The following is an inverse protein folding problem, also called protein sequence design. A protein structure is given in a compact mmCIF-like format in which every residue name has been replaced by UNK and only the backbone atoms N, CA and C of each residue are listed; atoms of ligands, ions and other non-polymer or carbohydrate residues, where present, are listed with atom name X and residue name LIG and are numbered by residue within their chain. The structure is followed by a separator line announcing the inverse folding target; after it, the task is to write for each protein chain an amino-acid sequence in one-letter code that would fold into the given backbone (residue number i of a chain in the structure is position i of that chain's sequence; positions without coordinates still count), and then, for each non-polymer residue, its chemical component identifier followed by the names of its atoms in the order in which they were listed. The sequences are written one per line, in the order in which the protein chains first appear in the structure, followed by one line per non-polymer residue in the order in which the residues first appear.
data_IF_585163121825
#
_entry.id   IF_585163121825
#
_cell.length_a   1.000
_cell.length_b   1.000
_cell.length_c   1.000
_cell.angle_alpha   90.00
_cell.angle_beta   90.00
_cell.angle_gamma   90.00
#
_symmetry.space_group_name_H-M   'P 1'
#
loop_
_entity.id
_entity.type
_entity.pdbx_description
1 polymer ?
#
# COMPACT_ATOMS: atom_id res chain seq x y z
N UNK A 1 -4.09 26.72 -13.99
CA UNK A 1 -2.84 25.66 -14.69
C UNK A 1 -3.43 24.59 -15.04
N UNK A 2 -3.03 24.48 -15.63
CA UNK A 2 -2.69 23.13 -16.74
C UNK A 2 -2.88 21.79 -15.81
N UNK A 3 -3.62 20.83 -16.27
CA UNK A 3 -3.14 19.60 -15.59
C UNK A 3 -2.56 18.90 -15.68
N UNK A 4 -1.87 18.27 -14.62
CA UNK A 4 -0.57 17.25 -15.30
C UNK A 4 -0.68 16.26 -16.01
N UNK A 5 0.10 16.45 -17.03
CA UNK A 5 -0.43 14.80 -17.73
C UNK A 5 -0.08 13.19 -17.41
N UNK A 6 -1.50 12.46 -17.42
CA UNK A 6 -1.40 11.36 -16.61
C UNK A 6 -0.03 10.74 -16.67
N UNK A 7 -0.05 9.26 -15.36
CA UNK A 7 1.20 8.52 -15.20
C UNK A 7 1.22 7.71 -16.38
N UNK A 8 1.78 6.95 -17.16
CA UNK A 8 2.05 6.10 -18.52
C UNK A 8 1.10 4.77 -17.76
N UNK A 9 1.13 4.74 -16.09
CA UNK A 9 0.79 3.42 -16.01
C UNK A 9 -0.75 3.56 -15.32
N UNK A 10 -1.18 4.72 -15.27
CA UNK A 10 -2.76 5.32 -14.86
C UNK A 10 -4.12 4.18 -15.43
N UNK A 11 -4.31 3.72 -16.97
CA UNK A 11 -5.30 3.10 -17.19
C UNK A 11 -5.11 1.84 -16.32
N UNK A 12 -3.60 1.68 -16.22
CA UNK A 12 -3.24 -0.12 -15.80
C UNK A 12 -3.75 -0.16 -14.22
N UNK A 13 -3.41 1.19 -13.85
CA UNK A 13 -3.32 1.28 -12.09
C UNK A 13 -5.17 1.42 -11.69
N UNK A 14 -6.11 1.94 -12.56
CA UNK A 14 -7.19 2.19 -12.56
C UNK A 14 -7.67 0.83 -12.75
N UNK A 15 -7.29 0.05 -13.81
CA UNK A 15 -8.24 -1.43 -13.54
C UNK A 15 -7.44 -2.60 -12.22
N UNK A 16 -6.33 -1.88 -11.90
CA UNK A 16 -5.66 -2.98 -11.03
C UNK A 16 -6.91 -2.88 -9.53
N UNK A 17 -6.78 -1.20 -9.71
CA UNK A 17 -7.63 -0.76 -8.41
C UNK A 17 -8.96 -1.48 -8.26
N UNK A 18 -9.68 -1.67 -9.23
CA UNK A 18 -11.18 -1.74 -9.97
C UNK A 18 -11.23 -3.37 -9.73
N UNK A 19 -9.60 -4.45 -10.17
CA UNK A 19 -9.91 -5.65 -9.67
C UNK A 19 -9.81 -6.29 -8.27
N UNK A 20 -8.64 -5.36 -7.46
CA UNK A 20 -8.44 -5.44 -5.96
C UNK A 20 -9.76 -5.40 -5.42
N UNK A 21 -10.49 -4.15 -5.88
CA UNK A 21 -11.57 -3.83 -4.69
C UNK A 21 -13.13 -5.04 -5.51
N UNK A 22 -13.05 -5.49 -6.46
CA UNK A 22 -14.14 -6.42 -6.86
C UNK A 22 -13.71 -7.23 -6.32
N UNK A 23 -12.34 -8.18 -6.01
CA UNK A 23 -12.03 -9.28 -5.29
C UNK A 23 -12.18 -9.16 -3.48
N UNK A 24 -11.87 -7.72 -3.13
CA UNK A 24 -12.22 -7.62 -1.67
C UNK A 24 -13.90 -7.30 -1.64
N UNK A 25 -14.75 -7.33 -2.05
CA UNK A 25 -16.28 -7.36 -2.13
C UNK A 25 -16.44 -8.59 -2.63
N UNK A 26 -16.25 -9.61 -3.32
CA UNK A 26 -16.09 -10.85 -3.57
C UNK A 26 -16.42 -12.07 -2.42
N UNK A 27 -15.77 -11.67 -1.53
CA UNK A 27 -15.06 -12.86 -0.20
C UNK A 27 -15.98 -12.15 0.98
N UNK A 28 -17.04 -11.67 0.50
CA UNK A 28 -17.78 -11.63 1.36
C UNK A 28 -18.05 -12.72 2.02
N UNK A 29 -19.04 -12.84 3.22
CA UNK A 29 -19.08 -13.92 4.42
C UNK A 29 -20.29 -14.88 3.49
N UNK A 30 -19.79 -16.32 2.90
CA UNK A 30 -20.55 -16.54 2.06
C UNK A 30 -22.51 -16.96 2.64
N UNK A 31 -22.97 -16.66 1.86
CA UNK A 31 -24.45 -16.37 2.04
C UNK A 31 -24.81 -17.82 2.65
N UNK A 32 -25.25 -18.15 3.52
CA UNK A 32 -26.06 -19.50 4.08
C UNK A 32 -26.63 -20.09 3.23
N UNK A 33 -26.01 -21.45 3.07
CA UNK A 33 -26.42 -22.53 1.57
C UNK A 33 -28.06 -22.49 1.72
N UNK A 34 -28.45 -22.35 0.72
CA UNK A 34 -30.07 -22.44 0.85
C UNK A 34 -30.63 -23.88 0.48
N UNK A 35 -29.53 -25.16 1.05
CA UNK A 35 -29.92 -25.98 1.15
C UNK A 35 -30.00 -26.09 2.49
N UNK A 36 -30.03 -25.60 3.41
CA UNK A 36 -29.54 -25.66 5.28
C UNK A 36 -31.34 -25.95 5.71
N UNK A 37 -32.13 -26.92 5.38
CA UNK A 37 -33.33 -26.85 5.59
C UNK A 37 -33.58 -26.36 7.18
N UNK A 38 -33.80 -25.81 7.54
CA UNK A 38 -34.26 -25.53 9.03
C UNK A 38 -36.06 -25.73 9.29
N UNK A 39 -36.09 -26.58 10.30
CA UNK A 39 -37.74 -27.16 10.18
C UNK A 39 -38.24 -26.23 10.52
N UNK A 40 -39.80 -25.62 10.37
CA UNK A 40 -40.78 -24.43 10.82
C UNK A 40 -40.53 -23.16 11.49
N UNK A 41 -40.63 -22.25 10.15
CA UNK A 41 -41.46 -21.13 10.75
C UNK A 41 -42.37 -20.58 9.77
N UNK A 42 -43.30 -20.35 9.72
CA UNK A 42 -44.47 -19.53 8.87
C UNK A 42 -44.65 -18.03 8.64
N UNK A 43 -44.15 -17.52 8.37
CA UNK A 43 -44.51 -16.02 8.56
C UNK A 43 -43.91 -15.10 7.11
N UNK A 44 -44.87 -14.27 6.95
CA UNK A 44 -44.97 -13.39 5.93
C UNK A 44 -44.14 -13.07 4.94
N UNK A 45 -43.82 -13.37 3.82
CA UNK A 45 -42.60 -12.66 2.65
C UNK A 45 -42.73 -11.16 3.18
N UNK A 46 -41.36 -11.01 3.41
CA UNK A 46 -40.97 -9.34 2.87
C UNK A 46 -40.13 -9.43 1.42
N UNK A 47 -40.80 -8.56 0.58
CA UNK A 47 -40.32 -8.36 -1.13
C UNK A 47 -38.84 -7.84 -0.35
N UNK A 48 -37.58 -8.11 -0.60
CA UNK A 48 -36.38 -7.71 -1.10
C UNK A 48 -36.48 -6.82 -2.55
N UNK A 49 -35.87 -5.70 -2.05
CA UNK A 49 -35.52 -4.66 -3.17
C UNK A 49 -34.75 -4.97 -3.96
N UNK A 50 -34.29 -5.52 -5.72
CA UNK A 50 -33.85 -6.37 -6.81
C UNK A 50 -32.05 -5.91 -6.43
N UNK A 51 -31.54 -6.97 -6.66
CA UNK A 51 -30.30 -6.87 -6.96
C UNK A 51 -29.95 -5.84 -7.82
N UNK A 52 -29.18 -5.46 -8.00
CA UNK A 52 -28.25 -4.24 -8.82
C UNK A 52 -27.32 -5.22 -10.24
N UNK A 53 -28.00 -5.96 -10.84
CA UNK A 53 -27.57 -6.80 -12.19
C UNK A 53 -26.70 -5.19 -13.03
N UNK A 54 -25.40 -5.91 -13.52
CA UNK A 54 -24.83 -5.13 -14.44
C UNK A 54 -25.40 -4.59 -15.88
N UNK A 55 -25.36 -3.27 -15.39
CA UNK A 55 -26.19 -2.86 -17.12
C UNK A 55 -25.62 -1.29 -17.26
N UNK A 56 -25.06 -1.48 -18.22
CA UNK A 56 -24.93 -0.02 -19.26
C UNK A 56 -23.53 0.84 -19.11
N UNK A 57 -22.44 0.25 -19.81
CA UNK A 57 -21.43 2.14 -20.36
C UNK A 57 -22.26 2.68 -21.27
N UNK A 58 -22.47 4.20 -19.75
CA UNK A 58 -22.88 5.34 -19.89
C UNK A 58 -21.50 6.76 -19.99
N UNK A 59 -21.70 7.60 -20.27
CA UNK A 59 -20.17 8.29 -19.66
C UNK A 59 -20.18 9.30 -18.63
N UNK A 60 -20.16 8.24 -17.36
CA UNK A 60 -19.96 8.70 -15.89
C UNK A 60 -19.04 7.66 -15.51
N UNK A 61 -17.57 8.25 -14.85
CA UNK A 61 -17.04 7.05 -14.05
C UNK A 61 -17.56 6.75 -12.79
N UNK A 62 -17.29 5.47 -12.39
CA UNK A 62 -18.18 4.78 -11.74
C UNK A 62 -17.71 5.48 -10.14
N UNK A 63 -18.34 5.03 -9.01
CA UNK A 63 -18.18 5.21 -7.76
C UNK A 63 -16.72 4.80 -7.48
N UNK A 64 -15.96 3.59 -8.57
CA UNK A 64 -14.88 2.99 -7.76
C UNK A 64 -13.93 3.80 -8.71
N UNK A 65 -14.17 4.45 -9.71
CA UNK A 65 -12.97 4.98 -10.77
C UNK A 65 -13.07 6.17 -10.06
N UNK A 66 -13.93 7.25 -9.63
CA UNK A 66 -13.50 8.55 -8.88
C UNK A 66 -12.38 7.75 -7.48
N UNK A 67 -12.90 7.44 -6.68
CA UNK A 67 -11.99 6.35 -6.15
C UNK A 67 -10.07 6.47 -6.39
N UNK A 68 -10.17 5.67 -7.17
CA UNK A 68 -8.98 5.42 -7.94
C UNK A 68 -8.01 7.13 -8.69
N UNK A 69 -9.34 7.72 -9.08
CA UNK A 69 -8.63 9.04 -9.81
C UNK A 69 -8.42 9.58 -8.40
N UNK A 70 -9.15 10.08 -7.57
CA UNK A 70 -9.12 10.35 -6.01
C UNK A 70 -7.35 10.16 -5.14
N UNK A 71 -7.25 8.69 -5.34
CA UNK A 71 -5.72 8.74 -4.75
C UNK A 71 -5.01 8.26 -6.10
N UNK A 72 -4.82 8.03 -7.34
CA UNK A 72 -3.72 8.20 -7.90
C UNK A 72 -3.47 9.74 -8.08
N UNK A 73 -4.10 11.10 -7.91
CA UNK A 73 -4.63 12.24 -7.65
C UNK A 73 -3.34 12.96 -6.49
N UNK A 74 -3.23 12.09 -5.29
CA UNK A 74 -2.70 11.88 -4.07
C UNK A 74 -1.62 11.11 -4.47
N UNK A 75 -1.15 10.24 -5.10
CA UNK A 75 0.25 9.99 -5.48
C UNK A 75 1.22 10.65 -6.34
N UNK A 76 0.45 11.61 -7.01
CA UNK A 76 1.08 12.28 -8.36
C UNK A 76 1.41 14.01 -7.83
N UNK A 77 0.85 13.83 -6.63
CA UNK A 77 1.24 15.65 -5.55
C UNK A 77 2.34 15.89 -5.89
N UNK A 78 3.19 17.39 -6.28
CA UNK A 78 3.77 18.10 -6.74
C UNK A 78 4.61 18.26 -5.43
N UNK A 79 4.78 18.07 -4.39
CA UNK A 79 5.85 17.83 -3.28
C UNK A 79 6.31 16.88 -3.44
N UNK A 80 5.83 15.38 -3.95
CA UNK A 80 6.76 13.98 -3.79
C UNK A 80 7.55 13.82 -4.72
N UNK A 81 9.07 13.27 -4.79
CA UNK A 81 10.07 12.85 -5.12
C UNK A 81 10.10 11.33 -5.56
N UNK A 82 9.71 10.81 -3.99
CA UNK A 82 10.20 9.43 -4.21
C UNK A 82 8.85 8.52 -3.75
N UNK A 83 8.10 8.91 -2.67
CA UNK A 83 6.56 8.61 -2.67
C UNK A 83 5.48 8.93 -3.47
N UNK A 84 5.99 8.96 -5.05
CA UNK A 84 5.07 9.09 -5.84
C UNK A 84 3.99 7.82 -6.66
N UNK A 85 3.53 8.01 -7.55
CA UNK A 85 2.75 6.82 -8.44
C UNK A 85 3.77 5.90 -9.02
N UNK A 86 4.91 5.84 -9.17
CA UNK A 86 6.15 5.25 -8.91
C UNK A 86 6.12 4.10 -8.13
N UNK A 87 6.73 4.28 -7.15
CA UNK A 87 6.54 3.77 -5.66
C UNK A 87 5.05 3.30 -5.82
N UNK A 88 4.01 3.53 -5.90
CA UNK A 88 2.78 2.65 -5.73
C UNK A 88 2.75 1.48 -7.15
N UNK A 89 3.76 1.84 -8.21
CA UNK A 89 3.48 0.98 -8.93
C UNK A 89 4.34 -0.44 -8.21
N UNK A 90 5.60 0.57 -8.18
CA UNK A 90 6.63 -0.36 -7.51
C UNK A 90 6.01 -1.56 -6.26
N UNK A 91 5.31 -0.78 -5.26
CA UNK A 91 5.05 -1.68 -3.99
C UNK A 91 3.67 -3.05 -4.46
N UNK A 92 2.95 -1.84 -5.39
CA UNK A 92 1.87 -3.60 -6.06
C UNK A 92 2.58 -4.57 -6.82
N UNK A 93 3.79 -4.25 -7.27
CA UNK A 93 4.51 -5.07 -8.35
C UNK A 93 5.25 -6.13 -7.34
N UNK A 94 5.52 -5.59 -5.91
CA UNK A 94 6.44 -6.59 -5.20
C UNK A 94 4.97 -7.66 -4.83
N UNK A 95 3.84 -6.59 -3.85
CA UNK A 95 2.92 -7.40 -3.64
C UNK A 95 2.35 -8.45 -4.63
N UNK A 96 2.65 -8.74 -5.65
CA UNK A 96 2.58 -9.68 -6.84
C UNK A 96 2.88 -10.50 -6.83
N UNK A 97 4.46 -9.93 -6.29
CA UNK A 97 5.49 -11.53 -6.58
C UNK A 97 5.83 -12.30 -4.88
N UNK A 98 5.11 -11.79 -4.15
CA UNK A 98 5.08 -12.03 -2.60
C UNK A 98 3.39 -12.61 -2.59
N UNK A 99 2.88 -12.68 -3.57
CA UNK A 99 1.37 -12.97 -3.43
C UNK A 99 1.23 -14.09 -2.81
N UNK A 100 1.68 -15.15 -3.07
CA UNK A 100 2.25 -16.29 -2.35
C UNK A 100 2.05 -16.72 -1.03
N UNK A 101 2.76 -15.54 -0.52
CA UNK A 101 3.05 -15.30 0.87
C UNK A 101 2.13 -14.77 2.31
N UNK A 102 1.03 -14.11 0.96
CA UNK A 102 -0.41 -13.55 1.86
C UNK A 102 -1.31 -14.13 2.10
N UNK A 103 -1.90 -14.16 3.36
CA UNK A 103 -3.29 -14.72 3.59
C UNK A 103 -4.78 -13.83 3.22
N UNK A 104 -4.74 -12.42 3.58
CA UNK A 104 -5.56 -11.53 2.18
C UNK A 104 -5.07 -10.92 1.17
N UNK A 105 -4.81 -11.37 -0.02
CA UNK A 105 -4.13 -10.77 -0.75
C UNK A 105 -4.60 -9.58 -1.45
N UNK A 106 -6.32 -9.01 -1.50
CA UNK A 106 -6.76 -8.37 -1.77
C UNK A 106 -6.72 -6.79 -0.34
N UNK A 107 -6.64 -7.13 0.77
CA UNK A 107 -6.21 -6.27 1.89
C UNK A 107 -5.06 -5.54 1.72
N UNK A 108 -3.58 -6.61 1.66
CA UNK A 108 -2.45 -6.39 1.30
C UNK A 108 -2.53 -5.15 -0.03
N UNK A 109 -2.88 -5.84 -0.83
CA UNK A 109 -3.14 -4.67 -2.19
C UNK A 109 -3.92 -3.12 -1.67
N UNK A 110 -5.07 -3.14 -0.98
CA UNK A 110 -5.53 -2.37 -0.54
C UNK A 110 -4.60 -1.83 0.42
N UNK A 111 -4.06 -2.37 1.05
CA UNK A 111 -2.97 -1.18 2.29
C UNK A 111 -1.96 -0.27 1.57
N UNK A 112 -1.67 -1.63 0.41
CA UNK A 112 -0.64 -0.69 -0.61
C UNK A 112 -1.13 0.50 -1.33
N UNK A 113 -2.06 0.39 -1.69
CA UNK A 113 -2.84 1.53 -2.37
C UNK A 113 -3.02 3.13 -1.32
N UNK A 114 -3.33 2.72 -0.15
CA UNK A 114 -3.69 3.82 0.94
C UNK A 114 -2.03 4.23 2.04
N UNK A 115 -1.03 3.77 2.06
CA UNK A 115 -0.07 3.32 3.17
C UNK A 115 0.71 5.05 3.23
N UNK A 116 0.83 5.66 1.35
CA UNK A 116 1.60 6.68 1.65
C UNK A 116 0.37 7.66 0.90
N UNK A 117 -1.24 7.49 0.80
CA UNK A 117 -1.92 8.58 0.15
C UNK A 117 -2.48 10.00 0.53
N UNK A 118 -2.05 9.46 1.99
CA UNK A 118 -1.62 11.37 2.83
C UNK A 118 -0.22 11.36 2.74
N UNK A 119 0.28 12.53 2.64
CA UNK A 119 2.00 12.15 2.92
C UNK A 119 2.16 13.63 2.52
N UNK A 120 2.71 14.03 3.21
CA UNK A 120 3.84 15.53 3.98
C UNK A 120 4.91 15.29 4.82
N UNK A 121 6.09 15.31 4.20
CA UNK A 121 7.55 15.16 4.85
C UNK A 121 7.63 15.76 6.32
N UNK A 122 7.06 16.59 6.63
CA UNK A 122 6.77 17.56 7.55
C UNK A 122 6.22 17.20 9.16
N UNK A 123 5.37 15.79 8.30
CA UNK A 123 4.44 15.23 9.73
C UNK A 123 4.85 13.63 9.84
N UNK A 124 4.16 13.84 11.40
CA UNK A 124 4.40 12.75 11.84
C UNK A 124 3.12 11.90 11.55
N UNK A 125 2.26 12.36 11.22
CA UNK A 125 1.36 11.41 11.19
C UNK A 125 0.72 11.01 9.71
N UNK A 126 1.34 11.05 8.81
CA UNK A 126 0.49 10.62 7.53
C UNK A 126 -0.07 9.29 7.92
N UNK A 127 1.22 7.75 7.98
CA UNK A 127 0.16 6.99 8.05
C UNK A 127 -0.82 6.69 9.25
N UNK A 128 -1.20 7.28 9.72
CA UNK A 128 -2.82 7.21 10.42
C UNK A 128 -3.54 8.15 9.78
N UNK A 129 -3.15 9.16 9.16
CA UNK A 129 -4.17 9.97 8.19
C UNK A 129 -4.90 8.87 7.06
N UNK A 130 -3.79 8.46 6.48
CA UNK A 130 -4.08 7.16 5.04
C UNK A 130 -4.82 6.35 5.86
N UNK A 131 -4.54 5.83 7.01
CA UNK A 131 -5.67 4.50 7.49
C UNK A 131 -7.00 5.11 8.03
N UNK A 132 -6.47 6.14 8.66
CA UNK A 132 -8.48 6.64 8.27
C UNK A 132 -9.32 7.01 6.59
N UNK A 133 -8.15 7.47 6.18
CA UNK A 133 -8.30 7.87 4.81
C UNK A 133 -9.28 6.31 4.01
N UNK A 134 -8.33 5.28 4.42
CA UNK A 134 -8.61 4.07 4.00
C UNK A 134 -9.81 2.91 4.91
N UNK A 135 -10.40 3.63 5.99
CA UNK A 135 -11.08 3.19 6.55
C UNK A 135 -12.40 3.90 6.15
N UNK A 136 -12.37 5.23 5.89
CA UNK A 136 -13.50 6.07 5.40
C UNK A 136 -13.77 5.29 4.16
N UNK A 137 -12.91 5.68 3.30
CA UNK A 137 -13.33 4.89 1.87
C UNK A 137 -13.40 3.69 1.57
N UNK A 138 -13.36 2.47 2.25
CA UNK A 138 -12.99 0.79 2.26
C UNK A 138 -14.85 1.18 2.49
N UNK A 139 -15.17 1.68 3.93
CA UNK A 139 -16.77 1.25 4.30
C UNK A 139 -17.91 2.15 3.30
N UNK A 140 -17.25 3.03 2.63
CA UNK A 140 -18.32 4.26 1.72
C UNK A 140 -18.57 3.19 0.29
N UNK A 141 -17.39 2.31 0.25
CA UNK A 141 -17.52 1.04 -0.75
C UNK A 141 -18.25 -0.23 -0.85
N UNK A 142 -18.35 -0.34 0.33
CA UNK A 142 -19.44 -1.54 0.91
C UNK A 142 -18.06 -2.59 1.28
N UNK A 143 -16.73 -2.30 1.44
CA UNK A 143 -15.80 -3.93 2.13
C UNK A 143 -16.56 -3.93 3.67
N UNK A 144 -16.73 -5.03 3.79
CA UNK A 144 -16.56 -5.61 5.26
C UNK A 144 -15.64 -5.24 6.38
N UNK A 145 -16.51 -4.52 7.27
CA UNK A 145 -15.57 -4.23 8.65
C UNK A 145 -14.32 -4.87 9.05
N UNK A 146 -14.26 -6.26 8.83
CA UNK A 146 -13.24 -7.45 9.13
C UNK A 146 -12.02 -6.70 7.91
N UNK A 147 -11.76 -6.70 6.69
CA UNK A 147 -11.56 -6.30 6.20
C UNK A 147 -10.60 -4.91 5.91
N UNK A 148 -11.74 -4.16 6.36
CA UNK A 148 -11.76 -2.63 6.67
C UNK A 148 -10.58 -2.37 7.82
N UNK A 149 -10.65 -3.13 8.40
CA UNK A 149 -9.85 -2.60 9.73
C UNK A 149 -8.38 -3.55 9.35
N UNK A 150 -8.76 -4.67 8.61
CA UNK A 150 -7.18 -4.95 8.12
C UNK A 150 -6.04 -4.13 7.56
N UNK A 151 -7.05 -3.84 6.34
CA UNK A 151 -6.37 -2.88 5.51
C UNK A 151 -6.11 -1.62 6.39
N UNK A 152 -6.30 -0.73 7.48
CA UNK A 152 -6.22 0.24 8.24
C UNK A 152 -4.63 0.35 9.65
N UNK A 153 -5.25 -1.53 10.01
CA UNK A 153 -3.94 -1.89 10.54
C UNK A 153 -2.56 -2.09 9.74
N UNK A 154 -2.74 -2.68 8.78
CA UNK A 154 -1.15 -2.69 7.51
C UNK A 154 -0.84 -1.84 7.16
N UNK A 155 -1.51 -0.32 7.10
CA UNK A 155 -1.20 0.92 6.76
C UNK A 155 -0.88 1.39 8.11
N UNK A 156 -1.18 1.48 9.09
CA UNK A 156 -0.48 1.67 10.17
C UNK A 156 1.00 1.09 10.84
N UNK A 157 0.86 -0.32 10.20
CA UNK A 157 2.08 -0.67 10.06
C UNK A 157 3.66 -0.19 9.29
N UNK A 158 3.54 0.58 8.52
CA UNK A 158 4.09 0.92 7.62
C UNK A 158 5.05 1.90 8.72
N UNK A 159 4.83 2.53 9.62
CA UNK A 159 5.35 3.63 10.39
C UNK A 159 6.47 2.90 11.42
N UNK A 160 6.25 1.72 11.36
CA UNK A 160 7.53 0.69 11.78
C UNK A 160 8.26 -0.33 11.50
N UNK A 161 7.33 -1.16 9.89
CA UNK A 161 7.65 -2.07 9.21
C UNK A 161 8.19 -3.40 9.89
N UNK A 162 7.67 -3.35 11.29
CA UNK A 162 8.03 -4.19 11.61
C UNK A 162 6.64 -5.39 12.18
N UNK A 163 6.39 -6.49 11.53
CA UNK A 163 5.13 -7.06 11.62
C UNK A 163 5.56 -8.16 12.55
N UNK A 164 4.92 -8.89 13.05
CA UNK A 164 4.73 -9.87 14.29
C UNK A 164 5.03 -11.16 13.64
N UNK A 165 5.55 -12.08 14.38
CA UNK A 165 5.92 -13.81 13.81
C UNK A 165 4.44 -13.70 13.27
N UNK A 166 4.29 -14.64 11.91
CA UNK A 166 2.89 -15.05 12.00
C UNK A 166 1.97 -14.18 11.45
N UNK A 167 2.42 -13.41 11.57
CA UNK A 167 1.75 -11.61 10.81
C UNK A 167 1.71 -11.85 9.48
N UNK A 168 1.55 -12.29 7.97
CA UNK A 168 1.76 -12.97 6.83
C UNK A 168 1.17 -11.57 5.85
N UNK A 169 -0.06 -11.11 6.18
CA UNK A 169 -0.05 -9.61 4.87
C UNK A 169 0.76 -8.08 5.47
N UNK A 170 1.16 -8.33 7.00
CA UNK A 170 1.68 -7.53 7.23
C UNK A 170 3.53 -7.87 6.97
N UNK A 171 4.08 -8.94 6.93
CA UNK A 171 5.18 -9.84 6.38
C UNK A 171 5.27 -9.52 4.50
N UNK A 172 4.06 -9.66 3.82
CA UNK A 172 4.06 -8.78 2.63
C UNK A 172 4.35 -8.08 2.46
N UNK A 173 3.52 -6.89 2.93
CA UNK A 173 3.19 -5.31 2.67
C UNK A 173 4.43 -4.99 2.90
N UNK A 174 4.91 -5.08 4.00
CA UNK A 174 6.17 -4.18 4.97
C UNK A 174 7.35 -4.66 3.79
N UNK A 175 7.89 -5.96 3.58
CA UNK A 175 8.76 -6.63 2.31
C UNK A 175 8.40 -5.42 1.00
N UNK A 176 7.44 -5.58 0.93
CA UNK A 176 6.81 -5.37 -1.03
C UNK A 176 7.63 -3.23 -0.61
N UNK A 177 7.02 -2.64 0.36
CA UNK A 177 7.59 -1.65 0.76
C UNK A 177 8.87 -0.98 0.54
N UNK A 178 9.65 -1.89 1.66
CA UNK A 178 10.93 -1.76 2.04
C UNK A 178 11.66 -2.36 0.43
N UNK A 179 11.26 -3.17 -0.71
CA UNK A 179 12.00 -4.32 -1.72
C UNK A 179 12.86 -2.90 -2.30
N UNK A 180 12.75 -1.69 -2.47
CA UNK A 180 13.63 -0.44 -2.86
C UNK A 180 15.17 -0.89 -2.45
N UNK A 181 15.05 -1.13 -1.31
CA UNK A 181 17.00 -0.81 -0.58
C UNK A 181 17.62 -2.20 -0.92
N UNK A 182 16.77 -3.20 -1.68
CA UNK A 182 17.59 -4.04 -2.45
C UNK A 182 17.87 -3.76 -3.86
N UNK A 183 17.48 -2.56 -4.19
CA UNK A 183 17.57 -2.58 -5.83
C UNK A 183 18.92 -2.45 -5.93
N UNK A 184 19.38 -2.40 -7.66
CA UNK A 184 20.54 -2.53 -8.01
C UNK A 184 20.85 -1.24 -7.87
N UNK A 185 22.85 -1.04 -7.59
CA UNK A 185 23.18 0.26 -6.68
C UNK A 185 22.33 1.38 -7.79
N UNK A 186 22.45 1.57 -8.92
CA UNK A 186 22.30 2.71 -9.57
C UNK A 186 21.03 2.95 -9.38
N UNK A 187 19.74 2.16 -8.74
CA UNK A 187 18.64 2.45 -8.83
C UNK A 187 18.12 2.85 -7.35
N UNK A 188 19.03 2.94 -6.53
CA UNK A 188 18.93 2.56 -4.79
C UNK A 188 19.36 3.98 -5.05
N UNK A 189 21.03 4.40 -5.67
CA UNK A 189 21.36 5.84 -5.67
C UNK A 189 19.90 6.45 -6.15
N UNK A 190 19.41 6.30 -6.89
CA UNK A 190 18.31 7.25 -7.40
C UNK A 190 17.13 7.47 -6.41
N UNK A 191 16.85 6.10 -6.09
CA UNK A 191 16.08 5.91 -4.35
C UNK A 191 16.26 7.52 -3.77
N UNK A 192 17.95 6.69 -2.77
CA UNK A 192 18.00 7.88 -1.89
C UNK A 192 18.17 9.63 -2.26
N UNK A 193 18.47 9.59 -3.69
CA UNK A 193 18.79 11.12 -4.35
C UNK A 193 16.83 11.58 -4.06
N UNK A 194 16.15 11.01 -4.45
CA UNK A 194 14.73 11.25 -4.66
C UNK A 194 14.21 11.77 -3.23
N UNK A 195 14.44 10.76 -2.36
CA UNK A 195 14.33 10.83 -1.02
C UNK A 195 15.02 12.23 -0.39
N UNK A 196 16.40 12.39 -0.60
CA UNK A 196 16.88 13.71 0.04
C UNK A 196 16.06 15.27 -1.00
N UNK A 197 15.90 14.77 -2.12
CA UNK A 197 14.84 16.22 -2.61
C UNK A 197 13.87 16.61 -2.08
N UNK A 198 12.97 15.47 -1.58
CA UNK A 198 11.87 15.35 -1.01
C UNK A 198 11.87 16.10 0.41
N UNK A 199 13.13 15.72 1.02
CA UNK A 199 13.74 16.35 2.55
C UNK A 199 13.98 17.90 1.86
N UNK A 200 14.08 18.21 0.81
CA UNK A 200 15.18 19.27 0.38
C UNK A 200 14.64 20.57 1.04
N UNK A 201 13.61 20.64 2.18
CA UNK A 201 13.48 22.21 3.29
C UNK A 201 14.37 21.40 4.56
N UNK A 202 15.05 20.40 4.89
CA UNK A 202 15.45 20.41 5.77
C UNK A 202 17.33 20.25 5.58
N UNK A 203 17.76 21.50 6.26
CA UNK A 203 19.25 21.87 6.20
C UNK A 203 20.21 20.56 6.20
N UNK A 204 20.92 20.29 5.03
CA UNK A 204 21.81 19.40 4.82
C UNK A 204 22.87 18.18 5.91
N UNK A 205 22.86 19.26 6.94
CA UNK A 205 23.61 18.51 8.49
C UNK A 205 22.92 17.56 8.95
N UNK A 206 21.20 17.94 9.11
CA UNK A 206 20.27 17.73 10.08
C UNK A 206 19.49 16.45 9.58
N UNK A 207 19.28 16.38 7.83
CA UNK A 207 19.06 15.65 7.09
C UNK A 207 20.42 14.56 7.09
N UNK A 208 21.06 14.61 7.08
CA UNK A 208 22.48 13.50 7.00
C UNK A 208 21.98 13.03 8.23
N UNK A 209 21.79 13.62 9.35
CA UNK A 209 22.02 12.98 10.18
C UNK A 209 20.68 11.89 10.69
N UNK A 210 19.92 12.53 10.72
CA UNK A 210 18.34 11.60 10.42
C UNK A 210 18.45 10.75 9.71
N UNK A 211 19.02 10.69 8.02
CA UNK A 211 19.33 9.67 7.55
C UNK A 211 20.02 8.57 7.81
N UNK A 212 21.19 9.08 8.81
CA UNK A 212 21.94 8.13 9.57
C UNK A 212 21.54 7.53 10.06
N UNK A 213 20.99 7.71 11.37
CA UNK A 213 19.65 7.61 12.22
C UNK A 213 18.82 6.32 11.49
N UNK A 214 18.21 6.73 10.49
CA UNK A 214 17.10 5.38 10.50
C UNK A 214 17.86 4.57 9.83
N UNK A 215 19.02 4.80 8.95
CA UNK A 215 20.14 3.25 8.26
C UNK A 215 20.50 2.55 9.41
N UNK A 216 21.04 3.34 10.42
CA UNK A 216 21.29 2.34 11.55
C UNK A 216 20.66 1.63 12.02
N UNK A 217 19.29 2.41 12.61
CA UNK A 217 18.04 1.11 12.63
C UNK A 217 17.88 0.32 12.00
N UNK A 218 17.85 0.07 10.64
CA UNK A 218 17.30 -0.89 9.54
C UNK A 218 18.39 -1.52 9.58
N UNK A 219 19.88 -1.14 9.49
CA UNK A 219 21.15 -2.10 9.75
C UNK A 219 21.13 -3.11 11.27
N UNK A 220 20.09 -2.30 12.37
CA UNK A 220 20.29 -2.86 13.38
C UNK A 220 19.36 -3.82 14.18
N UNK A 221 18.35 -4.30 12.45
CA UNK A 221 17.41 -5.29 12.72
C UNK A 221 18.15 -6.22 12.79
N UNK A 222 17.59 -7.24 13.14
CA UNK A 222 17.88 -9.18 13.23
C UNK A 222 17.86 -9.57 11.58
N UNK A 223 16.57 -9.07 10.92
CA UNK A 223 16.17 -9.34 9.69
C UNK A 223 15.41 -7.73 9.24
N UNK A 224 15.79 -7.17 8.14
CA UNK A 224 15.30 -6.27 7.30
C UNK A 224 14.00 -7.29 6.31
N UNK A 225 13.73 -8.37 6.11
CA UNK A 225 13.09 -9.09 5.25
C UNK A 225 12.18 -10.13 6.04
N UNK A 226 11.31 -10.20 6.20
CA UNK A 226 10.31 -11.47 6.68
C UNK A 226 9.78 -12.37 5.63
N UNK A 227 8.98 -12.26 4.78
CA UNK A 227 8.71 -13.57 3.95
C UNK A 227 10.03 -14.34 3.14
N UNK A 228 10.03 -15.75 3.27
CA UNK A 228 11.48 -16.27 2.90
C UNK A 228 11.59 -15.70 1.33
N UNK A 229 11.11 -15.22 0.69
CA UNK A 229 11.88 -14.42 -0.75
C UNK A 229 12.17 -13.38 -0.29
N UNK A 230 11.95 -12.67 0.47
CA UNK A 230 12.40 -11.48 1.00
C UNK A 230 14.20 -11.56 1.37
N UNK A 231 13.94 -12.44 2.80
CA UNK A 231 15.41 -13.15 3.53
C UNK A 231 16.22 -13.61 2.24
N UNK A 232 15.70 -14.13 1.10
CA UNK A 232 16.56 -14.96 0.15
C UNK A 232 17.14 -14.46 -0.47
N UNK A 233 16.44 -13.15 -1.32
CA UNK A 233 16.77 -12.46 -2.59
C UNK A 233 17.46 -10.82 -1.70
N UNK A 234 16.40 -10.55 -1.22
CA UNK A 234 16.94 -9.35 -1.01
C UNK A 234 17.53 -8.26 0.50
N UNK A 235 17.24 -9.63 1.54
CA UNK A 235 18.59 -9.11 2.71
C UNK A 235 19.69 -8.51 2.08
N UNK A 236 20.50 -9.20 1.58
CA UNK A 236 21.91 -9.12 1.74
C UNK A 236 22.31 -7.45 0.42
N UNK A 237 21.52 -7.71 -0.35
CA UNK A 237 21.83 -6.83 -1.22
C UNK A 237 21.35 -5.42 -0.66
N UNK A 238 20.40 -5.49 0.62
CA UNK A 238 19.45 -4.43 0.81
C UNK A 238 20.69 -3.94 1.86
N UNK A 239 20.94 -4.65 2.77
CA UNK A 239 21.99 -4.46 3.78
C UNK A 239 23.42 -4.27 3.02
N UNK A 240 24.21 -4.27 1.92
CA UNK A 240 25.11 -3.36 1.42
C UNK A 240 24.76 -2.27 0.48
N UNK A 241 23.35 -2.07 0.11
CA UNK A 241 23.35 -0.52 -0.28
C UNK A 241 23.20 0.25 1.32
N UNK A 242 22.51 0.06 2.48
CA UNK A 242 22.40 0.45 3.21
C UNK A 242 23.61 0.96 4.31
N UNK A 243 24.50 0.30 4.16
CA UNK A 243 26.22 0.22 4.79
C UNK A 243 26.96 1.53 3.81
N UNK A 244 26.62 1.21 2.41
CA UNK A 244 27.43 2.38 1.47
C UNK A 244 26.74 3.57 1.71
N UNK A 245 25.59 3.96 1.61
CA UNK A 245 24.92 5.21 1.95
C UNK A 245 25.49 5.68 3.36
N UNK A 246 25.25 4.64 4.14
CA UNK A 246 25.96 5.27 5.68
C UNK A 246 27.47 5.69 5.68
N UNK A 247 28.13 4.82 4.80
CA UNK A 247 29.63 5.16 4.53
C UNK A 247 30.00 6.64 3.92
N UNK A 248 29.23 6.64 2.92
CA UNK A 248 29.08 8.08 2.25
C UNK A 248 28.68 9.78 3.08
N UNK A 249 27.31 9.07 3.69
CA UNK A 249 26.44 10.07 4.46
C UNK A 249 28.09 10.69 5.61
N UNK A 250 28.87 9.56 6.29
CA UNK A 250 30.10 9.62 7.25
C UNK A 250 31.11 10.48 6.32
N UNK A 251 31.33 10.02 5.82
CA UNK A 251 32.81 10.49 4.69
C UNK A 251 32.72 12.03 4.42
N UNK A 252 31.62 13.09 4.34
CA UNK A 252 31.26 14.16 4.29
C UNK A 252 31.45 15.12 4.71
#
# INVERSE_FOLDING_TARGET
MAPLPAHPAHDDLRARWRATLLAALGDGPEAPDPRATVPGATGPQATVPGAIGPQGDGPGATVLDRYADDLLGRWAEPQRRYHTTDHLVAVLHRVDELREYAADLAAVRLAAWFHDAVYLPDRSENEERSARLAERALTELGVGEARTAEVARLVRLTVTHDPEEGDADGQVLCDADLAVLAAAPAAYAAYAAAVREEYGFVPEELFRDGRAAVLRGLLALPRLYRTPHGREHWEAPARHNLTVELELLSAS
#
